data_IF_790785838742
#
_entry.id   IF_790785838742
#
_cell.length_a   1.000
_cell.length_b   1.000
_cell.length_c   1.000
_cell.angle_alpha   90.00
_cell.angle_beta   90.00
_cell.angle_gamma   90.00
#
_symmetry.space_group_name_H-M   'P 1'
#
loop_
_entity.id
_entity.type
_entity.pdbx_description
1 polymer ?
#
# COMPACT_ATOMS: atom_id res chain seq x y z
N UNK A 1 47.24 -10.89 81.10
CA UNK A 1 46.20 -10.74 80.65
C UNK A 1 45.63 -9.10 80.91
N UNK A 2 44.97 -8.98 80.16
CA UNK A 2 43.83 -7.20 79.48
C UNK A 2 44.89 -6.38 79.12
N UNK A 3 44.13 -5.94 77.92
CA UNK A 3 44.66 -5.14 76.79
C UNK A 3 43.99 -5.25 75.42
N UNK A 4 42.91 -4.44 75.86
CA UNK A 4 42.24 -4.82 74.38
C UNK A 4 42.53 -3.54 73.58
N UNK A 5 42.86 -3.97 72.42
CA UNK A 5 42.89 -3.85 71.19
C UNK A 5 41.83 -3.51 70.46
N UNK A 6 41.63 -2.77 69.87
CA UNK A 6 40.55 -2.34 68.64
C UNK A 6 39.19 -2.08 68.74
N UNK A 7 39.04 -0.58 68.58
CA UNK A 7 38.00 -0.67 68.61
C UNK A 7 37.70 1.03 67.84
N UNK A 8 38.54 1.46 66.67
CA UNK A 8 39.38 2.83 66.30
C UNK A 8 38.67 3.13 65.21
N UNK A 9 37.29 2.81 64.65
CA UNK A 9 37.27 2.19 62.87
C UNK A 9 35.50 2.06 63.15
N UNK A 10 35.01 2.53 63.96
CA UNK A 10 33.27 2.79 63.59
C UNK A 10 32.80 4.06 63.65
N UNK A 11 32.69 4.07 62.13
CA UNK A 11 31.83 5.59 61.60
C UNK A 11 30.69 5.65 62.34
N UNK A 12 30.89 6.66 63.20
CA UNK A 12 29.32 6.96 63.92
C UNK A 12 28.79 7.57 63.07
N UNK A 13 27.83 7.17 62.39
CA UNK A 13 26.61 7.69 61.83
C UNK A 13 25.90 8.73 61.89
N UNK A 14 25.89 9.09 63.64
CA UNK A 14 25.70 10.59 64.36
C UNK A 14 26.35 11.53 64.11
N UNK A 15 27.35 11.09 64.24
CA UNK A 15 28.34 12.50 64.12
C UNK A 15 28.46 12.70 62.82
N UNK A 16 28.51 12.32 61.53
CA UNK A 16 28.33 12.16 60.69
C UNK A 16 26.79 13.20 59.97
N UNK A 17 26.07 13.19 60.74
CA UNK A 17 24.60 13.80 60.44
C UNK A 17 24.68 15.38 61.25
N UNK A 18 25.46 15.50 62.62
CA UNK A 18 25.66 16.35 63.12
C UNK A 18 26.68 17.51 62.30
N UNK A 19 27.65 16.97 61.80
CA UNK A 19 28.65 17.20 61.14
C UNK A 19 27.78 18.29 59.79
N UNK A 20 27.45 17.25 59.11
CA UNK A 20 25.91 17.91 57.80
C UNK A 20 25.30 19.06 58.24
N UNK A 21 24.56 18.68 59.33
CA UNK A 21 24.14 19.87 59.70
C UNK A 21 24.41 21.26 60.30
N UNK A 22 25.84 21.31 60.59
CA UNK A 22 26.63 22.30 60.60
C UNK A 22 27.49 22.56 58.80
N UNK A 23 27.14 22.11 58.36
CA UNK A 23 27.63 22.14 56.74
C UNK A 23 26.40 23.32 56.30
N UNK A 24 25.01 23.11 56.76
CA UNK A 24 23.89 23.60 56.33
C UNK A 24 23.32 24.40 54.66
N UNK A 25 24.73 25.28 55.19
CA UNK A 25 24.95 26.83 54.37
C UNK A 25 25.14 26.50 52.89
N UNK A 26 26.66 25.60 53.02
CA UNK A 26 27.10 25.12 51.98
C UNK A 26 26.28 24.13 51.03
N UNK A 27 25.58 23.05 51.73
CA UNK A 27 24.57 22.06 51.08
C UNK A 27 23.63 23.04 50.38
N UNK A 28 22.79 23.82 51.20
CA UNK A 28 22.36 25.10 50.43
C UNK A 28 22.32 25.71 48.99
N UNK A 29 23.92 26.18 49.47
CA UNK A 29 24.49 27.16 48.20
C UNK A 29 24.63 26.06 46.87
N UNK A 30 25.23 24.82 47.22
CA UNK A 30 25.45 23.87 46.33
C UNK A 30 24.03 22.99 45.45
N UNK A 31 23.46 22.95 46.13
CA UNK A 31 21.79 22.36 45.84
C UNK A 31 21.16 23.59 44.90
N UNK A 32 21.25 25.02 45.72
CA UNK A 32 21.05 25.94 44.36
C UNK A 32 21.43 26.36 43.40
N UNK A 33 22.93 26.38 42.91
CA UNK A 33 23.80 26.06 41.80
C UNK A 33 23.38 25.10 40.91
N UNK A 34 23.14 23.67 41.27
CA UNK A 34 22.44 22.65 40.21
C UNK A 34 21.10 22.90 39.78
N UNK A 35 20.45 23.35 40.98
CA UNK A 35 19.05 24.00 40.38
C UNK A 35 19.44 25.15 39.34
N UNK A 36 19.96 25.86 39.47
CA UNK A 36 19.82 27.13 39.10
C UNK A 36 20.84 26.51 37.55
N UNK A 37 21.43 25.77 37.65
CA UNK A 37 21.76 24.92 36.26
C UNK A 37 20.65 24.22 35.13
N UNK A 38 20.14 23.32 35.98
CA UNK A 38 18.85 22.47 35.56
C UNK A 38 17.95 23.53 34.73
N UNK A 39 17.72 24.48 35.92
CA UNK A 39 16.40 25.53 35.16
C UNK A 39 17.15 26.09 33.91
N UNK A 40 18.24 26.36 33.63
CA UNK A 40 18.80 27.04 32.52
C UNK A 40 19.09 25.90 31.45
N UNK A 41 19.36 24.84 31.75
CA UNK A 41 19.09 23.82 30.78
C UNK A 41 17.58 23.53 30.12
N UNK A 42 17.17 23.52 30.69
CA UNK A 42 15.12 23.47 30.76
C UNK A 42 14.38 24.93 29.58
N UNK A 43 15.44 25.91 29.62
CA UNK A 43 14.83 27.03 28.89
C UNK A 43 15.32 27.00 27.41
N UNK A 44 16.42 25.71 27.90
CA UNK A 44 17.46 25.48 25.85
C UNK A 44 16.88 24.20 25.32
N UNK A 45 16.48 23.07 26.20
CA UNK A 45 16.00 21.69 25.87
C UNK A 45 14.56 22.12 24.96
N UNK A 46 14.83 21.96 23.45
CA UNK A 46 13.61 21.89 22.49
C UNK A 46 12.76 20.93 22.97
N UNK A 47 11.75 21.28 23.27
CA UNK A 47 10.46 20.27 23.34
C UNK A 47 10.41 19.08 21.99
N UNK A 48 9.95 17.92 22.56
CA UNK A 48 10.03 17.23 21.63
C UNK A 48 8.79 16.41 21.94
N UNK A 49 7.73 16.23 20.93
CA UNK A 49 6.26 15.62 20.85
C UNK A 49 6.16 14.37 19.70
N UNK A 50 5.83 13.46 20.73
CA UNK A 50 5.70 11.85 19.66
C UNK A 50 4.72 11.73 19.46
N UNK A 51 4.25 11.54 18.20
CA UNK A 51 2.82 11.05 18.07
C UNK A 51 2.77 9.52 17.78
N UNK A 52 2.14 8.85 18.31
CA UNK A 52 2.52 7.33 18.12
C UNK A 52 0.32 7.15 17.36
N UNK A 53 1.07 7.04 15.60
CA UNK A 53 0.56 6.66 15.00
C UNK A 53 0.38 5.12 15.12
N UNK A 54 -0.46 4.16 15.33
CA UNK A 54 -0.84 2.82 15.43
C UNK A 54 -1.21 1.96 13.80
N UNK A 55 -0.25 2.27 12.66
CA UNK A 55 -0.72 1.36 11.53
C UNK A 55 -1.26 0.44 11.89
N UNK A 56 -2.38 0.15 11.19
CA UNK A 56 -2.82 -1.54 10.94
C UNK A 56 -3.16 -1.58 9.62
N UNK A 57 -2.91 -2.70 9.45
CA UNK A 57 -2.43 -3.42 8.11
C UNK A 57 -4.17 -3.32 7.73
N UNK A 58 -4.51 -3.63 6.60
CA UNK A 58 -5.79 -3.81 5.56
C UNK A 58 -6.06 -4.63 6.48
N UNK A 59 -7.56 -5.12 6.54
CA UNK A 59 -8.77 -5.48 7.14
C UNK A 59 -8.61 -6.75 5.21
N UNK A 60 -8.59 -7.73 6.09
CA UNK A 60 -8.75 -9.46 4.98
C UNK A 60 -10.08 -8.87 3.81
N UNK A 61 -11.40 -8.72 4.67
CA UNK A 61 -12.32 -8.38 3.65
C UNK A 61 -12.05 -7.72 2.58
N UNK A 62 -11.12 -6.15 2.82
CA UNK A 62 -10.62 -5.26 1.27
C UNK A 62 -9.58 -5.95 0.25
N UNK A 63 -8.81 -7.02 0.87
CA UNK A 63 -8.03 -8.00 0.10
C UNK A 63 -9.13 -8.92 -0.50
N UNK A 64 -10.30 -9.22 -0.14
CA UNK A 64 -11.02 -10.38 -0.55
C UNK A 64 -12.08 -9.53 -1.88
N UNK A 65 -12.09 -8.55 -1.29
CA UNK A 65 -12.91 -7.32 -2.53
C UNK A 65 -12.18 -7.41 -3.50
N UNK A 66 -10.70 -6.61 -3.58
CA UNK A 66 -9.59 -6.79 -5.21
C UNK A 66 -9.28 -7.63 -5.92
N UNK A 67 -9.34 -8.75 -4.99
CA UNK A 67 -9.16 -10.66 -5.23
C UNK A 67 -10.24 -10.91 -6.52
N UNK A 68 -11.47 -10.25 -5.63
CA UNK A 68 -12.82 -10.67 -6.48
C UNK A 68 -13.01 -9.58 -7.52
N UNK A 69 -12.52 -8.46 -7.75
CA UNK A 69 -12.81 -7.50 -9.06
C UNK A 69 -11.94 -7.75 -9.48
N UNK A 70 -10.38 -8.30 -9.36
CA UNK A 70 -9.18 -8.61 -10.30
C UNK A 70 -9.58 -9.85 -10.99
N UNK A 71 -10.48 -10.77 -10.38
CA UNK A 71 -10.51 -11.77 -11.17
C UNK A 71 -11.82 -11.65 -11.80
N UNK A 72 -12.78 -10.99 -11.72
CA UNK A 72 -13.92 -10.10 -12.37
C UNK A 72 -13.98 -10.06 -13.65
N UNK A 73 -12.55 -8.97 -13.47
CA UNK A 73 -11.82 -8.41 -14.71
C UNK A 73 -11.23 -9.85 -15.87
N UNK A 74 -10.20 -10.41 -15.03
CA UNK A 74 -10.20 -11.61 -16.06
C UNK A 74 -11.30 -12.23 -16.48
N UNK A 75 -12.41 -12.81 -15.78
CA UNK A 75 -13.03 -13.13 -16.19
C UNK A 75 -13.75 -12.51 -17.50
N UNK A 76 -14.05 -11.39 -17.56
CA UNK A 76 -14.64 -10.58 -18.47
C UNK A 76 -14.15 -10.31 -19.45
N UNK A 77 -12.79 -9.98 -19.28
CA UNK A 77 -11.74 -10.09 -20.89
C UNK A 77 -11.74 -11.68 -21.38
N UNK A 78 -11.45 -12.74 -20.87
CA UNK A 78 -11.46 -13.86 -21.48
C UNK A 78 -12.91 -14.29 -21.92
N UNK A 79 -14.57 -13.99 -21.20
CA UNK A 79 -15.50 -13.62 -22.01
C UNK A 79 -15.18 -12.51 -22.97
N UNK A 80 -15.19 -11.92 -23.01
CA UNK A 80 -15.01 -11.43 -24.49
C UNK A 80 -14.01 -11.41 -25.63
N UNK A 81 -12.93 -12.01 -25.11
CA UNK A 81 -11.65 -12.81 -26.08
C UNK A 81 -12.75 -14.01 -26.95
N UNK A 82 -13.15 -14.57 -26.03
CA UNK A 82 -13.80 -15.72 -26.49
C UNK A 82 -14.87 -15.95 -27.52
N UNK A 83 -15.47 -14.70 -27.06
CA UNK A 83 -16.91 -14.56 -28.04
C UNK A 83 -16.51 -13.77 -29.16
N UNK A 84 -15.43 -12.68 -29.46
CA UNK A 84 -15.04 -12.68 -30.26
C UNK A 84 -14.16 -13.62 -31.41
N UNK A 85 -13.60 -14.48 -30.92
CA UNK A 85 -13.24 -15.62 -31.38
C UNK A 85 -14.03 -16.28 -32.02
N UNK A 86 -15.48 -16.58 -31.17
CA UNK A 86 -16.89 -17.62 -31.75
C UNK A 86 -16.50 -16.93 -32.87
N UNK A 87 -17.22 -15.45 -33.04
CA UNK A 87 -18.21 -14.50 -34.19
C UNK A 87 -17.20 -14.69 -35.36
N UNK A 88 -15.92 -14.49 -35.16
CA UNK A 88 -14.85 -14.92 -36.14
C UNK A 88 -14.96 -15.99 -37.18
N UNK A 89 -14.86 -17.50 -35.75
CA UNK A 89 -15.01 -18.17 -36.69
C UNK A 89 -16.64 -18.85 -37.10
N UNK A 90 -17.37 -18.37 -36.58
CA UNK A 90 -19.01 -18.35 -37.22
C UNK A 90 -18.84 -17.58 -38.56
N UNK A 91 -18.59 -16.61 -38.81
CA UNK A 91 -18.37 -15.44 -40.09
C UNK A 91 -17.48 -16.83 -41.15
N UNK A 92 -16.21 -17.06 -40.08
CA UNK A 92 -15.75 -17.53 -40.84
C UNK A 92 -16.72 -18.91 -42.19
N UNK A 93 -17.04 -19.55 -41.06
CA UNK A 93 -17.86 -21.38 -40.91
C UNK A 93 -19.05 -20.64 -42.69
N UNK A 94 -19.49 -19.22 -42.23
CA UNK A 94 -20.80 -19.19 -43.02
C UNK A 94 -19.99 -18.68 -44.24
N UNK A 95 -18.78 -17.90 -44.20
CA UNK A 95 -18.42 -17.97 -45.49
C UNK A 95 -17.65 -19.33 -46.43
N UNK A 96 -17.28 -20.40 -45.74
CA UNK A 96 -17.01 -21.87 -46.43
C UNK A 96 -18.51 -22.14 -46.68
N UNK A 97 -19.45 -22.30 -46.07
CA UNK A 97 -21.28 -22.90 -46.58
C UNK A 97 -21.58 -22.37 -47.93
N UNK A 98 -21.17 -20.67 -47.62
CA UNK A 98 -21.51 -20.01 -48.81
C UNK A 98 -20.89 -20.44 -50.35
N UNK A 99 -19.29 -20.65 -49.91
CA UNK A 99 -18.61 -20.89 -51.05
C UNK A 99 -19.40 -22.76 -51.92
N UNK A 100 -19.34 -23.60 -50.58
CA UNK A 100 -20.16 -25.10 -50.85
C UNK A 100 -21.54 -24.61 -51.83
N UNK A 101 -22.42 -24.36 -51.65
CA UNK A 101 -23.76 -24.13 -51.80
C UNK A 101 -23.64 -23.01 -53.28
N UNK A 102 -22.89 -22.13 -53.63
CA UNK A 102 -22.35 -21.55 -55.25
C UNK A 102 -21.39 -22.48 -55.54
N UNK A 103 -20.52 -23.25 -55.33
CA UNK A 103 -20.36 -24.48 -56.36
C UNK A 103 -21.36 -25.57 -56.64
N UNK A 104 -21.91 -25.74 -55.56
CA UNK A 104 -23.15 -26.77 -56.08
C UNK A 104 -23.89 -26.08 -57.07
N UNK A 105 -24.39 -24.67 -56.98
CA UNK A 105 -25.51 -24.40 -58.08
C UNK A 105 -24.48 -24.05 -59.05
N UNK A 106 -23.40 -23.81 -59.31
CA UNK A 106 -22.72 -23.76 -60.52
C UNK A 106 -22.50 -25.23 -61.02
N UNK A 107 -22.65 -26.24 -60.51
CA UNK A 107 -22.57 -27.63 -61.16
C UNK A 107 -24.07 -27.53 -61.72
N UNK A 108 -25.28 -27.55 -60.80
CA UNK A 108 -26.46 -27.52 -61.49
C UNK A 108 -26.44 -26.76 -62.68
N UNK A 109 -26.31 -25.29 -62.68
CA UNK A 109 -26.01 -24.13 -64.07
C UNK A 109 -25.37 -24.77 -65.09
N UNK A 110 -24.21 -25.46 -64.95
CA UNK A 110 -23.34 -25.76 -66.13
C UNK A 110 -24.04 -26.98 -67.00
N UNK A 111 -24.60 -28.36 -65.84
CA UNK A 111 -25.39 -29.48 -66.39
C UNK A 111 -26.84 -28.99 -67.00
N UNK A 112 -27.71 -27.69 -66.65
CA UNK A 112 -28.92 -27.36 -67.15
C UNK A 112 -28.33 -26.18 -68.51
N UNK A 113 -27.17 -25.91 -68.63
CA UNK A 113 -26.74 -24.83 -70.02
C UNK A 113 -27.45 -23.40 -69.63
N UNK A 114 -27.79 -23.35 -68.23
CA UNK A 114 -28.79 -22.15 -67.66
C UNK A 114 -28.01 -20.95 -68.47
N UNK A 115 -28.88 -19.77 -69.33
CA UNK A 115 -28.37 -18.64 -69.50
C UNK A 115 -29.20 -17.68 -68.55
N UNK A 116 -27.77 -16.73 -67.85
CA UNK A 116 -28.84 -15.96 -67.05
C UNK A 116 -30.12 -15.59 -66.86
N UNK A 117 -30.92 -15.62 -66.30
CA UNK A 117 -32.51 -14.78 -65.99
C UNK A 117 -32.21 -13.68 -65.24
N UNK A 118 -32.56 -12.59 -65.55
CA UNK A 118 -32.64 -11.27 -64.94
C UNK A 118 -33.42 -11.60 -64.11
N UNK A 119 -33.36 -11.76 -62.59
CA UNK A 119 -34.44 -11.55 -61.75
C UNK A 119 -35.20 -9.81 -61.46
N UNK A 120 -35.88 -9.39 -61.59
CA UNK A 120 -36.02 -7.91 -60.98
C UNK A 120 -36.62 -7.49 -59.72
N UNK A 121 -36.27 -8.56 -59.02
CA UNK A 121 -36.42 -8.39 -57.30
C UNK A 121 -35.68 -9.24 -56.58
N UNK A 122 -34.44 -8.74 -55.70
CA UNK A 122 -33.55 -9.69 -55.71
C UNK A 122 -33.60 -10.25 -53.78
N UNK A 123 -35.18 -9.67 -53.77
CA UNK A 123 -35.50 -9.94 -51.93
C UNK A 123 -34.97 -11.48 -51.25
N UNK A 124 -35.15 -12.40 -52.17
CA UNK A 124 -34.83 -13.92 -51.45
C UNK A 124 -34.53 -14.66 -52.17
N UNK A 125 -33.48 -14.59 -52.97
CA UNK A 125 -32.96 -15.79 -53.67
C UNK A 125 -32.41 -16.65 -52.71
N UNK A 126 -33.47 -17.77 -52.49
CA UNK A 126 -32.95 -19.15 -51.80
C UNK A 126 -31.76 -19.79 -51.87
N UNK A 127 -31.29 -20.54 -50.96
CA UNK A 127 -29.97 -21.12 -51.78
C UNK A 127 -30.07 -22.06 -52.78
N UNK A 128 -31.22 -22.69 -53.25
CA UNK A 128 -31.67 -23.57 -53.84
C UNK A 128 -32.06 -22.64 -55.64
N UNK A 129 -32.42 -21.69 -55.75
CA UNK A 129 -32.91 -20.92 -56.85
C UNK A 129 -31.34 -20.39 -57.34
N UNK A 130 -30.20 -20.33 -56.26
CA UNK A 130 -28.84 -19.78 -56.78
C UNK A 130 -28.05 -20.02 -58.39
N UNK A 131 -28.48 -21.64 -58.80
CA UNK A 131 -28.26 -21.43 -59.99
C UNK A 131 -29.06 -20.90 -61.27
N UNK A 132 -30.25 -20.20 -61.30
CA UNK A 132 -30.26 -19.24 -61.96
C UNK A 132 -29.70 -17.85 -62.44
N UNK A 133 -29.23 -18.02 -61.62
CA UNK A 133 -27.96 -16.94 -61.99
C UNK A 133 -27.16 -16.87 -63.11
N UNK A 134 -27.00 -18.05 -63.35
CA UNK A 134 -26.51 -19.00 -64.52
C UNK A 134 -24.65 -19.09 -64.38
N UNK A 135 -24.11 -19.80 -65.29
CA UNK A 135 -22.38 -19.78 -65.43
C UNK A 135 -21.43 -18.90 -65.08
N UNK A 136 -21.42 -17.71 -65.56
CA UNK A 136 -20.79 -16.60 -66.05
C UNK A 136 -20.77 -16.22 -64.94
N UNK A 137 -21.84 -15.40 -63.75
CA UNK A 137 -22.20 -14.88 -62.88
C UNK A 137 -21.51 -15.27 -62.24
N UNK A 138 -21.95 -17.35 -61.17
CA UNK A 138 -21.53 -18.04 -59.96
C UNK A 138 -19.74 -18.11 -59.97
N UNK A 139 -19.37 -17.76 -61.56
CA UNK A 139 -18.20 -18.28 -61.72
C UNK A 139 -17.30 -17.03 -61.32
N UNK A 140 -17.95 -15.95 -61.79
CA UNK A 140 -17.08 -14.35 -61.20
C UNK A 140 -17.73 -14.69 -59.92
N UNK A 141 -18.27 -14.78 -58.67
CA UNK A 141 -18.84 -14.76 -57.92
C UNK A 141 -17.56 -15.53 -56.82
N UNK A 142 -17.70 -16.78 -57.04
CA UNK A 142 -16.74 -17.82 -56.73
C UNK A 142 -14.98 -17.17 -56.71
N UNK A 143 -14.71 -16.84 -57.88
CA UNK A 143 -13.76 -16.33 -58.50
C UNK A 143 -13.12 -14.98 -57.41
N UNK A 144 -13.98 -14.18 -57.05
CA UNK A 144 -14.15 -13.02 -56.11
C UNK A 144 -14.04 -13.45 -54.92
N UNK A 145 -15.08 -14.55 -54.32
CA UNK A 145 -14.88 -14.66 -53.18
C UNK A 145 -14.22 -14.36 -51.98
N UNK A 146 -13.03 -15.05 -52.52
CA UNK A 146 -11.47 -14.44 -52.02
C UNK A 146 -11.38 -13.06 -50.93
N UNK A 147 -11.32 -11.97 -51.85
CA UNK A 147 -11.50 -10.66 -51.82
C UNK A 147 -12.61 -10.30 -50.75
N UNK A 148 -14.32 -10.68 -50.63
CA UNK A 148 -14.99 -10.22 -49.67
C UNK A 148 -14.65 -10.08 -48.19
N UNK A 149 -14.60 -9.22 -47.19
CA UNK A 149 -14.44 -9.41 -46.04
C UNK A 149 -15.20 -10.28 -45.49
N UNK A 150 -14.67 -10.62 -44.14
CA UNK A 150 -15.71 -11.16 -43.11
C UNK A 150 -16.68 -9.62 -42.54
N UNK A 151 -17.84 -10.38 -42.92
CA UNK A 151 -18.61 -9.73 -42.22
C UNK A 151 -19.07 -9.69 -41.12
N UNK A 152 -18.43 -8.95 -40.15
CA UNK A 152 -18.76 -8.78 -38.36
C UNK A 152 -19.72 -7.94 -37.81
N UNK A 153 -20.71 -8.17 -36.83
CA UNK A 153 -21.53 -7.58 -36.46
C UNK A 153 -20.93 -6.29 -35.68
N UNK A 154 -22.03 -5.22 -35.61
CA UNK A 154 -21.65 -4.04 -34.12
C UNK A 154 -20.77 -3.93 -33.09
N UNK A 155 -21.78 -5.28 -32.42
CA UNK A 155 -21.59 -6.29 -31.68
C UNK A 155 -19.64 -6.50 -31.10
N UNK A 156 -19.35 -6.46 -32.22
CA UNK A 156 -17.72 -7.00 -32.29
C UNK A 156 -17.00 -5.87 -31.71
N UNK A 157 -16.88 -5.23 -32.89
CA UNK A 157 -16.31 -4.29 -32.80
C UNK A 157 -16.51 -3.14 -31.14
N UNK A 158 -17.83 -3.31 -30.82
CA UNK A 158 -18.36 -2.69 -29.64
C UNK A 158 -17.46 -3.56 -28.63
N UNK A 159 -17.33 -4.58 -28.53
CA UNK A 159 -16.43 -5.58 -28.03
C UNK A 159 -15.16 -5.26 -27.86
N UNK A 160 -14.50 -4.96 -28.84
CA UNK A 160 -12.81 -4.82 -29.50
C UNK A 160 -12.19 -3.50 -28.68
N UNK A 161 -13.18 -2.71 -28.67
CA UNK A 161 -12.61 -1.45 -27.90
C UNK A 161 -12.83 -1.29 -26.97
N UNK A 162 -14.17 -1.99 -26.16
CA UNK A 162 -14.13 -2.67 -24.71
C UNK A 162 -12.98 -3.38 -24.30
N UNK A 163 -12.49 -4.22 -25.13
CA UNK A 163 -10.89 -4.90 -24.83
C UNK A 163 -10.12 -3.93 -24.67
N UNK A 164 -10.00 -3.16 -25.68
CA UNK A 164 -8.92 -2.12 -25.71
C UNK A 164 -8.90 -1.40 -24.32
N UNK A 165 -9.76 -0.86 -24.11
CA UNK A 165 -9.98 -0.49 -22.75
C UNK A 165 -9.47 -0.94 -21.98
N UNK A 166 -9.95 -2.09 -21.65
CA UNK A 166 -9.75 -2.88 -20.58
C UNK A 166 -8.26 -3.22 -20.83
N UNK A 167 -7.59 -3.28 -21.67
CA UNK A 167 -5.97 -3.32 -21.81
C UNK A 167 -5.11 -2.44 -21.52
N UNK A 168 -5.53 -1.39 -22.01
CA UNK A 168 -5.05 0.20 -21.23
C UNK A 168 -5.28 0.34 -19.55
N UNK A 169 -5.94 -0.53 -18.90
CA UNK A 169 -6.16 -0.54 -17.69
C UNK A 169 -5.10 -1.19 -17.10
N UNK A 170 -3.87 -0.65 -17.06
CA UNK A 170 -2.45 -0.95 -16.52
C UNK A 170 -2.50 -1.33 -14.72
N UNK A 171 -3.27 -2.45 -14.28
CA UNK A 171 -3.32 -2.91 -12.85
C UNK A 171 -1.96 -3.26 -12.54
N UNK A 172 -1.51 -1.71 -11.86
CA UNK A 172 -0.28 -1.69 -11.59
C UNK A 172 0.26 -2.84 -10.45
N UNK A 173 0.68 -3.93 -10.63
CA UNK A 173 0.70 -5.52 -10.04
C UNK A 173 2.06 -4.94 -9.03
N UNK A 174 2.16 -3.81 -8.43
CA UNK A 174 3.27 -3.07 -7.26
C UNK A 174 2.55 -3.73 -5.68
N UNK A 175 2.85 -4.36 -5.61
CA UNK A 175 2.88 -4.98 -3.83
C UNK A 175 3.00 -3.66 -2.88
N UNK A 176 3.32 -2.66 -3.60
CA UNK A 176 3.32 -1.11 -3.13
C UNK A 176 1.92 -0.32 -3.26
N UNK A 177 1.11 -1.20 -4.30
CA UNK A 177 -0.65 -0.25 -3.71
C UNK A 177 -0.53 -1.08 -2.92
N UNK A 178 -0.14 -0.05 -1.51
CA UNK A 178 -0.64 0.06 -0.39
C UNK A 178 -2.07 0.83 -1.16
N UNK A 179 -3.40 0.47 -1.30
CA UNK A 179 -4.32 0.80 -1.97
C UNK A 179 -4.41 1.17 0.07
N UNK A 180 -4.40 2.74 0.02
CA UNK A 180 -4.55 3.58 1.50
C UNK A 180 -5.76 3.32 1.81
N UNK A 181 -6.96 1.98 2.19
CA UNK A 181 -7.83 2.01 2.77
C UNK A 181 -7.54 2.36 4.27
N UNK A 182 -7.32 2.74 4.53
CA UNK A 182 -7.20 4.00 6.14
C UNK A 182 -8.34 4.53 6.02
N UNK A 183 -9.36 3.70 6.60
CA UNK A 183 -10.67 4.42 6.91
C UNK A 183 -10.35 4.84 8.45
N UNK A 184 -10.09 5.97 8.48
CA UNK A 184 -10.26 6.29 9.82
C UNK A 184 -11.33 6.18 10.65
N UNK A 185 -11.72 5.25 11.72
CA UNK A 185 -12.84 5.29 12.46
C UNK A 185 -13.16 6.30 13.59
N UNK A 186 -12.19 6.76 14.15
CA UNK A 186 -12.07 7.95 14.78
C UNK A 186 -11.07 8.77 14.51
N UNK A 187 -10.94 10.85 14.48
CA UNK A 187 -9.80 11.46 14.07
C UNK A 187 -8.72 11.11 15.01
N UNK A 188 -7.58 11.32 14.85
CA UNK A 188 -6.53 10.99 15.63
C UNK A 188 -6.33 12.29 16.86
N UNK A 189 -6.89 11.23 17.81
CA UNK A 189 -6.24 12.09 19.01
C UNK A 189 -4.97 12.89 19.39
N UNK A 190 -4.94 14.23 19.08
CA UNK A 190 -3.65 14.83 19.31
C UNK A 190 -3.18 14.32 21.08
N UNK A 191 -2.10 13.51 21.04
CA UNK A 191 -1.62 13.47 22.16
C UNK A 191 -1.74 14.30 23.04
N UNK A 192 -2.16 14.60 24.57
CA UNK A 192 -2.46 15.40 25.68
C UNK A 192 -1.12 15.94 26.30
N UNK A 193 -0.31 14.91 26.19
CA UNK A 193 1.02 15.01 27.12
C UNK A 193 2.42 15.16 26.33
N UNK A 194 3.35 15.91 26.91
CA UNK A 194 4.77 16.37 26.64
C UNK A 194 5.11 14.77 26.65
N UNK A 195 6.43 14.58 25.91
CA UNK A 195 7.51 13.27 26.09
C UNK A 195 8.48 14.01 26.61
N UNK A 196 9.27 14.94 26.30
CA UNK A 196 10.57 15.59 26.45
C UNK A 196 10.49 17.29 26.41
N UNK A 197 11.04 18.12 27.61
CA UNK A 197 12.12 16.97 28.48
C UNK A 197 10.75 16.99 30.11
N UNK A 198 11.16 16.07 30.59
CA UNK A 198 10.37 15.68 32.27
C UNK A 198 10.79 16.82 32.69
N UNK A 199 10.25 18.03 32.81
CA UNK A 199 10.33 18.74 33.91
C UNK A 199 10.80 18.20 35.39
N UNK A 200 9.96 17.91 35.76
CA UNK A 200 10.00 16.83 37.06
C UNK A 200 11.29 16.40 37.74
N UNK A 201 11.20 15.42 36.30
CA UNK A 201 12.29 14.54 36.41
C UNK A 201 13.90 15.34 36.71
N UNK A 202 14.11 16.11 36.00
CA UNK A 202 15.35 16.82 35.62
C UNK A 202 15.29 17.57 36.91
N UNK A 203 13.91 18.04 37.91
CA UNK A 203 13.95 19.10 38.90
C UNK A 203 14.24 18.39 40.40
N UNK A 204 14.32 16.72 40.33
CA UNK A 204 14.83 15.86 41.05
C UNK A 204 15.64 15.48 41.61
N UNK A 205 16.46 15.20 40.19
CA UNK A 205 17.33 14.73 39.90
C UNK A 205 18.80 16.00 40.35
N UNK A 206 18.45 17.27 40.07
CA UNK A 206 19.61 18.12 39.84
C UNK A 206 19.22 18.56 41.59
N UNK A 207 17.97 17.90 42.76
CA UNK A 207 18.06 18.54 44.01
C UNK A 207 19.34 17.52 44.46
N UNK A 208 18.74 15.72 43.70
CA UNK A 208 19.57 14.69 44.57
C UNK A 208 21.13 14.91 44.54
N UNK A 209 21.37 15.11 42.87
CA UNK A 209 22.88 15.36 43.08
C UNK A 209 23.78 16.51 43.43
N UNK A 210 22.96 17.58 43.48
CA UNK A 210 23.69 19.11 44.06
C UNK A 210 23.50 18.56 46.36
N UNK A 211 22.91 17.58 46.53
CA UNK A 211 22.67 17.36 48.11
C UNK A 211 24.29 16.51 48.04
N UNK A 212 23.79 15.29 47.27
CA UNK A 212 25.08 14.50 47.30
C UNK A 212 26.58 15.42 47.36
N UNK A 213 26.86 16.26 46.46
CA UNK A 213 28.21 17.12 46.22
C UNK A 213 28.63 17.64 46.96
N UNK A 214 27.02 18.39 47.55
CA UNK A 214 27.09 19.29 48.90
C UNK A 214 27.47 18.52 50.02
N UNK A 215 26.76 17.37 50.64
CA UNK A 215 27.38 16.64 51.40
C UNK A 215 28.72 16.43 51.25
N UNK A 216 29.15 15.92 50.52
CA UNK A 216 30.70 15.38 49.89
C UNK A 216 31.83 16.58 50.25
N UNK A 217 31.24 17.52 49.99
CA UNK A 217 32.41 18.72 50.09
C UNK A 217 32.32 19.42 51.68
N UNK A 218 31.24 18.88 52.05
CA UNK A 218 31.27 19.22 53.67
C UNK A 218 32.20 18.28 54.57
N UNK A 219 31.82 16.69 53.94
CA UNK A 219 32.79 16.00 54.50
C UNK A 219 34.29 16.31 54.54
N UNK A 220 34.50 16.63 53.42
CA UNK A 220 36.04 16.45 52.63
C UNK A 220 36.47 17.78 53.24
N UNK A 221 35.89 18.87 53.34
CA UNK A 221 36.46 20.38 54.11
C UNK A 221 36.57 20.19 55.66
N UNK A 222 36.17 19.40 56.48
CA UNK A 222 35.87 18.92 57.78
C UNK A 222 37.08 17.79 58.12
N UNK A 223 37.32 16.64 56.93
CA UNK A 223 38.14 15.87 57.56
C UNK A 223 39.31 16.26 57.04
N UNK A 224 39.84 17.71 56.36
CA UNK A 224 40.97 18.09 55.93
C UNK A 224 41.33 19.05 56.98
N UNK A 225 39.83 19.51 57.92
CA UNK A 225 40.30 20.82 59.20
C UNK A 225 40.84 19.88 60.35
N UNK A 226 40.54 18.12 60.08
CA UNK A 226 40.69 17.29 61.52
C UNK A 226 42.47 17.02 61.22
N UNK A 227 42.50 17.17 60.28
CA UNK A 227 44.59 16.54 59.42
C UNK A 227 44.91 17.56 59.65
N UNK A 228 44.70 19.01 59.33
CA UNK A 228 45.57 19.71 59.42
C UNK A 228 45.90 20.56 61.01
N UNK A 229 45.00 19.79 61.85
CA UNK A 229 44.92 20.14 63.36
C UNK A 229 45.66 18.91 64.46
N UNK A 230 45.99 18.23 64.35
CA UNK A 230 46.73 17.63 64.29
C UNK A 230 48.26 17.01 64.04
#
# INVERSE_FOLDING_TARGET
>A
MSGHESNSDEIDLFELLLQLWNGRKTIIITVCFTVMLAVGYLNFAKEKWTSIAIITPPQLGQLADYSNMKKALEIKIQTITTELDAQVKTAQEKKVRRLSVLSEALKIAEATNTKSIMLKEANELSDEMLFMLGVPALKTIIANESFWPLYLSDSYYSNLETLRALGEIKIRDDRSVTLEAFSFSQQPSLPVIKDAPKKTLILVLSVLLGGLIGAGIVLCREFLRHYSAS
#
